data_IF_062898232623
#
_entry.id   IF_062898232623
#
_cell.length_a   1.000
_cell.length_b   1.000
_cell.length_c   1.000
_cell.angle_alpha   90.00
_cell.angle_beta   90.00
_cell.angle_gamma   90.00
#
_symmetry.space_group_name_H-M   'P 1'
#
loop_
_entity.id
_entity.type
_entity.pdbx_description
1 polymer ?
#
# COMPACT_ATOMS: atom_id res chain seq x y z
N UNK A 1 1.71 3.24 18.52
CA UNK A 1 0.94 1.55 18.43
C UNK A 1 -0.31 1.61 17.78
N UNK A 2 -0.20 1.21 16.67
CA UNK A 2 -1.47 1.00 15.65
C UNK A 2 -2.35 0.22 16.88
N UNK A 3 -3.45 0.79 16.61
CA UNK A 3 -4.26 -0.58 17.64
C UNK A 3 -5.33 -1.12 17.02
N UNK A 4 -5.61 -1.33 15.71
CA UNK A 4 -6.62 -1.81 14.99
C UNK A 4 -5.96 -2.48 13.54
N UNK A 5 -5.90 -3.46 13.61
CA UNK A 5 -5.40 -4.67 12.14
C UNK A 5 -6.76 -4.83 11.37
N UNK A 6 -7.63 -4.32 10.09
CA UNK A 6 -8.22 -4.37 9.81
C UNK A 6 -8.35 -5.48 8.47
N UNK A 7 -9.23 -6.27 7.88
CA UNK A 7 -8.63 -7.06 6.57
C UNK A 7 -9.16 -6.03 5.34
N UNK A 8 -8.49 -6.44 4.28
CA UNK A 8 -8.70 -5.94 3.18
C UNK A 8 -9.81 -6.06 2.82
N UNK A 9 -10.46 -6.49 3.12
CA UNK A 9 -12.16 -6.06 2.62
C UNK A 9 -12.32 -4.78 3.33
N UNK A 10 -12.31 -4.46 4.49
CA UNK A 10 -12.28 -3.80 5.23
C UNK A 10 -11.72 -2.42 4.63
N UNK A 11 -10.36 -2.41 4.61
CA UNK A 11 -9.94 -1.54 3.60
C UNK A 11 -10.49 -1.12 2.23
N UNK A 12 -10.46 -1.84 1.73
CA UNK A 12 -11.30 -1.90 0.24
C UNK A 12 -12.77 -0.96 0.56
N UNK A 13 -13.23 -1.17 1.44
CA UNK A 13 -14.83 -0.11 2.03
C UNK A 13 -14.52 1.34 1.99
N UNK A 14 -13.24 1.17 2.78
CA UNK A 14 -13.03 3.35 2.90
C UNK A 14 -11.77 3.68 2.15
N UNK A 15 -11.42 2.82 0.92
CA UNK A 15 -10.22 3.26 0.17
C UNK A 15 -10.96 3.23 -1.42
N UNK A 16 -11.93 2.26 -1.92
CA UNK A 16 -12.69 2.24 -3.20
C UNK A 16 -13.06 3.28 -3.52
N UNK A 17 -13.07 3.75 -4.68
CA UNK A 17 -13.78 5.19 -5.08
C UNK A 17 -13.81 6.38 -4.62
N UNK A 18 -12.54 6.27 -3.94
CA UNK A 18 -11.84 7.80 -3.98
C UNK A 18 -10.62 7.68 -4.59
N UNK A 19 -10.38 9.20 -5.28
CA UNK A 19 -9.50 9.67 -5.55
C UNK A 19 -8.32 10.19 -5.39
N UNK A 20 -7.48 10.03 -6.05
CA UNK A 20 -6.00 10.14 -4.99
C UNK A 20 -5.88 11.88 -5.91
N UNK A 21 -5.23 12.67 -4.86
CA UNK A 21 -5.19 14.08 -5.12
C UNK A 21 -3.48 14.40 -5.22
N UNK A 22 -2.51 13.95 -4.06
CA UNK A 22 -1.26 13.98 -4.03
C UNK A 22 -0.71 12.58 -3.58
N UNK A 23 0.91 12.76 -4.07
CA UNK A 23 1.60 11.62 -4.17
C UNK A 23 3.19 11.51 -4.12
N UNK A 24 3.50 10.81 -3.20
CA UNK A 24 5.17 10.62 -2.98
C UNK A 24 5.61 9.51 -2.93
N UNK A 25 6.88 9.45 -3.35
CA UNK A 25 7.30 7.94 -3.00
C UNK A 25 6.96 7.20 -1.85
N UNK A 26 6.98 8.32 -0.72
CA UNK A 26 6.27 7.38 0.79
C UNK A 26 5.07 7.43 1.35
N UNK A 27 4.46 8.61 0.16
CA UNK A 27 2.37 8.58 0.39
C UNK A 27 1.69 9.09 -0.54
N UNK A 28 0.43 8.67 -0.42
CA UNK A 28 -0.98 9.26 -1.17
C UNK A 28 -1.84 9.71 -0.55
N UNK A 29 -2.21 10.89 -0.48
CA UNK A 29 -3.41 11.61 -0.32
C UNK A 29 -4.27 11.33 -1.10
N UNK A 30 -5.67 11.21 -0.59
CA UNK A 30 -6.90 10.81 -1.17
C UNK A 30 -7.93 12.38 -1.20
N UNK A 31 -8.54 12.77 -1.87
CA UNK A 31 -9.47 13.85 -1.55
C UNK A 31 -10.38 14.60 -0.64
N UNK A 32 -10.26 13.10 0.31
CA UNK A 32 -11.28 13.58 1.28
C UNK A 32 -10.02 14.04 2.62
N UNK A 33 -9.09 13.69 2.17
CA UNK A 33 -7.58 14.18 3.24
C UNK A 33 -7.11 12.84 3.58
N UNK A 34 -7.79 11.46 3.40
CA UNK A 34 -6.68 10.68 4.44
C UNK A 34 -6.07 10.05 3.26
N UNK A 35 -4.56 10.13 4.52
CA UNK A 35 -3.29 9.54 3.90
C UNK A 35 -3.22 8.24 4.38
N UNK A 36 -2.61 7.66 2.96
CA UNK A 36 -1.97 5.83 2.82
C UNK A 36 -0.22 5.92 2.67
N UNK A 37 0.05 5.37 4.04
CA UNK A 37 1.82 4.98 3.72
C UNK A 37 1.69 3.61 3.91
N UNK A 38 3.08 3.22 3.19
CA UNK A 38 3.57 1.70 3.52
C UNK A 38 4.80 2.14 4.84
N UNK A 39 4.41 1.29 6.12
CA UNK A 39 5.03 1.92 7.41
C UNK A 39 5.76 0.06 8.21
N UNK A 40 6.55 0.27 8.46
CA UNK A 40 6.87 -1.03 9.40
C UNK A 40 6.02 -0.68 10.69
N UNK A 41 5.12 -1.20 10.84
CA UNK A 41 4.35 -1.45 12.25
C UNK A 41 4.76 -2.15 13.63
N UNK A 42 5.61 -3.06 13.11
CA UNK A 42 6.42 -4.03 14.17
C UNK A 42 7.72 -3.95 14.00
N UNK A 43 8.78 -3.58 14.45
CA UNK A 43 10.22 -3.87 14.24
C UNK A 43 11.00 -4.35 15.39
N UNK A 44 12.17 -5.52 15.08
CA UNK A 44 12.44 -6.14 15.99
C UNK A 44 14.02 -5.20 15.76
N UNK A 45 15.50 -6.10 16.53
CA UNK A 45 16.55 -5.71 16.34
C UNK A 45 17.36 -6.07 15.23
N UNK A 46 16.31 -7.06 14.36
CA UNK A 46 16.75 -7.95 12.76
C UNK A 46 14.90 -7.99 12.43
N UNK A 47 14.95 -7.15 12.25
CA UNK A 47 13.10 -7.15 11.64
C UNK A 47 12.84 -5.95 11.20
N UNK A 48 12.53 -5.75 9.86
CA UNK A 48 11.79 -4.54 9.57
C UNK A 48 11.75 -4.58 8.38
N UNK A 49 10.65 -3.15 8.16
CA UNK A 49 9.55 -3.37 6.76
C UNK A 49 9.45 -2.29 5.97
N UNK A 50 9.95 -1.99 5.03
CA UNK A 50 9.66 -0.81 4.13
C UNK A 50 8.76 -0.89 2.64
N UNK A 51 8.40 0.23 2.23
CA UNK A 51 7.84 -0.09 1.09
C UNK A 51 7.53 1.82 0.15
N UNK A 52 7.53 1.31 -0.42
CA UNK A 52 7.33 2.63 -1.92
C UNK A 52 6.31 2.94 -2.78
N UNK A 53 5.73 4.03 -3.09
CA UNK A 53 4.85 3.76 -3.98
C UNK A 53 5.22 4.14 -5.66
N UNK A 54 4.61 3.58 -6.58
CA UNK A 54 5.29 3.77 -7.84
C UNK A 54 4.33 3.69 -9.02
N UNK A 55 4.47 4.55 -9.87
CA UNK A 55 4.03 4.70 -11.23
C UNK A 55 2.69 5.39 -10.79
N UNK A 56 2.47 6.00 -9.91
CA UNK A 56 1.31 6.58 -9.64
C UNK A 56 0.21 7.95 -10.45
N UNK A 57 -0.99 7.63 -11.18
CA UNK A 57 -1.33 8.59 -11.45
C UNK A 57 -2.17 9.83 -10.93
N UNK A 58 -2.13 10.65 -11.13
CA UNK A 58 -3.02 11.46 -10.11
C UNK A 58 -4.53 12.03 -10.99
N UNK A 59 -4.97 12.38 -9.76
CA UNK A 59 -6.69 12.87 -10.20
C UNK A 59 -7.18 11.06 -10.69
N UNK A 60 -7.07 10.24 -10.29
CA UNK A 60 -7.57 8.94 -10.67
C UNK A 60 -8.11 8.38 -9.62
N UNK A 61 -9.25 7.65 -9.75
CA UNK A 61 -10.25 7.22 -8.71
C UNK A 61 -9.68 5.46 -8.45
N UNK A 62 -9.44 5.01 -7.37
CA UNK A 62 -8.84 4.06 -6.92
C UNK A 62 -10.33 2.93 -7.26
N UNK A 63 -10.23 1.93 -7.92
CA UNK A 63 -11.23 0.90 -8.24
C UNK A 63 -10.69 -0.33 -7.96
N UNK A 64 -9.84 -0.80 -7.14
CA UNK A 64 -9.45 -1.95 -6.44
C UNK A 64 -8.44 -1.76 -5.78
N UNK A 65 -7.87 -3.04 -4.86
CA UNK A 65 -6.48 -2.97 -4.02
C UNK A 65 -6.13 -4.15 -4.55
N UNK A 66 -5.34 -4.81 -4.45
CA UNK A 66 -4.98 -6.37 -4.64
C UNK A 66 -3.55 -6.60 -4.14
N UNK A 67 -3.27 -6.99 -2.71
CA UNK A 67 -1.98 -7.71 -2.30
C UNK A 67 -1.41 -9.15 -2.99
N UNK A 68 -0.66 -8.64 -3.89
CA UNK A 68 -0.29 -10.02 -4.31
C UNK A 68 1.19 -10.40 -3.32
N UNK A 69 1.06 -11.55 -2.97
CA UNK A 69 2.05 -12.27 -1.94
C UNK A 69 3.33 -12.83 -3.27
N UNK A 70 4.04 -12.15 -3.22
CA UNK A 70 4.95 -12.37 -4.18
C UNK A 70 6.01 -13.68 -3.81
N UNK A 71 5.73 -14.25 -2.59
CA UNK A 71 6.70 -15.16 -1.92
C UNK A 71 8.18 -14.41 -2.09
N UNK A 72 8.96 -14.53 -0.93
CA UNK A 72 9.30 -15.37 -1.19
C UNK A 72 10.46 -15.93 0.47
N UNK A 73 10.24 -16.93 1.53
CA UNK A 73 11.72 -16.90 2.19
C UNK A 73 12.98 -16.77 2.02
N UNK A 74 13.24 -16.12 0.80
CA UNK A 74 14.40 -16.22 0.30
C UNK A 74 15.36 -15.78 1.34
N UNK A 75 16.23 -16.92 1.95
CA UNK A 75 17.76 -16.92 2.78
C UNK A 75 18.63 -16.04 1.95
N UNK A 76 18.93 -15.00 3.13
CA UNK A 76 19.55 -14.15 2.11
C UNK A 76 21.39 -14.50 3.22
N UNK A 77 21.77 -14.70 3.73
CA UNK A 77 22.75 -15.68 4.56
C UNK A 77 22.65 -15.07 6.44
N UNK A 78 21.43 -14.08 6.47
CA UNK A 78 21.32 -13.96 7.66
C UNK A 78 20.11 -13.77 8.44
N UNK A 79 18.83 -13.87 7.34
CA UNK A 79 17.57 -14.22 7.79
C UNK A 79 17.20 -14.68 6.51
N UNK A 80 15.22 -14.25 6.22
CA UNK A 80 14.68 -14.56 4.86
C UNK A 80 13.65 -13.06 4.74
N UNK A 81 13.62 -12.77 3.68
CA UNK A 81 13.45 -11.45 3.17
C UNK A 81 12.08 -12.11 2.44
N UNK A 82 11.26 -11.26 2.67
CA UNK A 82 9.70 -11.11 1.71
C UNK A 82 9.28 -10.26 1.09
N UNK A 83 8.39 -10.45 -0.09
CA UNK A 83 7.96 -9.34 -0.86
C UNK A 83 6.50 -9.44 -1.00
N UNK A 84 5.68 -7.93 -0.79
CA UNK A 84 4.25 -7.98 -1.45
C UNK A 84 4.27 -6.69 -2.06
N UNK A 85 3.15 -6.95 -3.23
CA UNK A 85 3.00 -5.91 -3.99
C UNK A 85 1.34 -6.09 -3.99
N UNK A 86 1.28 -4.14 -3.44
CA UNK A 86 0.09 -3.65 -3.27
C UNK A 86 -0.20 -2.96 -4.88
N UNK A 87 -1.35 -3.33 -5.53
CA UNK A 87 -1.54 -2.99 -6.82
C UNK A 87 -2.97 -2.12 -6.57
N UNK A 88 -3.03 -1.18 -7.33
CA UNK A 88 -4.05 0.33 -6.69
C UNK A 88 -4.27 0.66 -8.31
N UNK A 89 -5.92 -0.22 -8.58
CA UNK A 89 -6.07 0.28 -10.03
C UNK A 89 -6.58 1.62 -9.81
N UNK A 90 -6.78 2.04 -11.00
CA UNK A 90 -7.31 3.50 -11.59
C UNK A 90 -7.98 3.32 -12.85
N UNK A 91 -8.98 4.28 -12.71
CA UNK A 91 -10.26 4.13 -13.86
C UNK A 91 -8.92 4.41 -15.46
N UNK A 92 -9.25 3.96 -16.55
CA UNK A 92 -8.38 4.46 -17.59
C UNK A 92 -9.19 5.34 -18.32
N UNK A 93 -10.66 5.50 -18.72
CA UNK A 93 -11.17 6.02 -18.93
C UNK A 93 -11.12 7.85 -18.90
N UNK A 94 -11.24 8.51 -19.61
CA UNK A 94 -11.34 10.20 -19.31
C UNK A 94 -12.53 10.34 -18.55
N UNK A 95 -12.78 11.26 -17.59
CA UNK A 95 -14.23 11.40 -17.36
C UNK A 95 -14.32 12.98 -17.79
#
# INVERSE_FOLDING_TARGET
MWEYYVSLKELKKDLVFKRIVEWSESELILEDGTKMEVVCSESDCCAWAEGEFKNVKLDAVITDIKIFDKGNHLYNGDGHSSYAEVVVYHNRNEI
#
